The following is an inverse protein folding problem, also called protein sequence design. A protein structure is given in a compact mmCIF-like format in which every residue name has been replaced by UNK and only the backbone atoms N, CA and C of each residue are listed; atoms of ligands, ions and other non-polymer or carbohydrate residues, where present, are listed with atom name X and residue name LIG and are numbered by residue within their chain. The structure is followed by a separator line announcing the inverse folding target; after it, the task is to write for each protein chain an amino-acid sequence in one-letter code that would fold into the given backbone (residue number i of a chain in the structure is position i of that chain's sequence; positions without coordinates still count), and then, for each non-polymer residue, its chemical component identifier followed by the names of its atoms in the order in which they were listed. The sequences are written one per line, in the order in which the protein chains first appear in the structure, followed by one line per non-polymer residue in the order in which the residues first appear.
data_IF_437889718508
#
_entry.id   IF_437889718508
#
_cell.length_a   1.000
_cell.length_b   1.000
_cell.length_c   1.000
_cell.angle_alpha   90.00
_cell.angle_beta   90.00
_cell.angle_gamma   90.00
#
_symmetry.space_group_name_H-M   'P 1'
#
loop_
_entity.id
_entity.type
_entity.pdbx_description
1 polymer ?
#
# COMPACT_ATOMS: atom_id res chain seq x y z
N UNK A 1 -13.75 13.31 0.44
CA UNK A 1 -13.81 13.41 1.60
C UNK A 1 -14.86 13.81 2.91
N UNK A 2 -15.89 14.04 2.49
CA UNK A 2 -17.05 13.83 3.31
C UNK A 2 -17.45 12.56 3.52
N UNK A 3 -16.84 11.70 2.47
CA UNK A 3 -17.40 10.25 3.10
C UNK A 3 -16.77 9.76 4.15
N UNK A 4 -14.92 10.30 4.24
CA UNK A 4 -14.27 9.96 5.48
C UNK A 4 -14.48 10.62 6.73
N UNK A 5 -15.54 11.77 6.54
CA UNK A 5 -16.01 12.09 7.80
C UNK A 5 -17.34 12.15 8.33
N UNK A 6 -17.80 11.07 7.63
CA UNK A 6 -19.51 10.13 8.17
C UNK A 6 -18.88 9.31 8.31
N UNK A 7 -17.99 8.52 7.64
CA UNK A 7 -17.79 7.48 7.94
C UNK A 7 -16.31 6.90 8.94
N UNK A 8 -16.36 7.75 9.78
CA UNK A 8 -15.27 7.44 10.67
C UNK A 8 -14.68 6.66 11.59
N UNK A 9 -13.84 5.41 11.77
CA UNK A 9 -14.27 4.43 13.24
C UNK A 9 -13.95 5.21 13.92
N UNK A 10 -14.53 4.56 14.79
CA UNK A 10 -14.89 4.44 16.22
C UNK A 10 -13.88 3.80 17.36
N UNK A 11 -13.51 2.44 16.57
CA UNK A 11 -12.78 1.64 17.03
C UNK A 11 -11.45 2.26 17.57
N UNK A 12 -11.24 2.09 18.49
CA UNK A 12 -9.15 2.58 18.69
C UNK A 12 -8.69 1.88 17.22
N UNK A 13 -7.37 2.83 17.02
CA UNK A 13 -6.17 2.71 16.03
C UNK A 13 -5.16 1.80 16.90
N UNK A 14 -4.83 0.70 16.85
CA UNK A 14 -3.03 0.19 17.40
C UNK A 14 -2.11 0.97 16.81
N UNK A 15 -1.46 1.69 18.07
CA UNK A 15 -0.17 2.48 17.61
C UNK A 15 0.98 1.16 18.11
N UNK A 16 2.37 1.69 17.20
CA UNK A 16 3.35 0.99 17.26
C UNK A 16 3.64 1.60 15.96
N UNK A 17 5.71 1.77 16.68
CA UNK A 17 6.50 1.84 15.30
C UNK A 17 6.30 1.17 13.69
N UNK A 18 6.41 1.97 13.40
CA UNK A 18 6.22 1.70 11.89
C UNK A 18 7.51 2.20 10.59
N UNK A 19 7.57 1.96 9.27
CA UNK A 19 8.81 2.44 8.47
C UNK A 19 7.90 3.61 8.04
N UNK A 20 6.83 4.16 8.00
CA UNK A 20 6.30 4.79 7.38
C UNK A 20 6.35 4.91 5.51
N UNK A 21 7.03 4.50 5.30
CA UNK A 21 6.83 4.27 3.55
C UNK A 21 7.04 2.72 3.24
N UNK A 22 6.68 1.21 3.52
CA UNK A 22 7.13 0.56 3.59
C UNK A 22 6.44 -0.28 2.25
N UNK A 23 7.09 0.04 1.56
CA UNK A 23 6.98 -0.42 0.14
C UNK A 23 8.49 -0.87 -0.62
N UNK A 24 7.82 -2.13 -1.45
CA UNK A 24 9.16 -2.87 -1.99
C UNK A 24 10.47 -2.76 -2.67
N UNK A 25 10.17 -0.87 -3.09
CA UNK A 25 10.98 -0.79 -3.35
C UNK A 25 12.53 0.44 -2.47
N UNK A 26 12.07 0.12 -0.91
CA UNK A 26 12.56 0.32 -0.08
C UNK A 26 13.15 -0.70 0.69
N UNK A 27 13.15 -1.98 0.03
CA UNK A 27 13.74 -3.35 0.45
C UNK A 27 14.72 -3.53 0.04
N UNK A 28 15.99 -4.02 0.48
CA UNK A 28 16.76 -4.67 -0.03
C UNK A 28 16.78 -6.03 0.10
N UNK A 29 17.03 -7.11 -0.68
CA UNK A 29 16.88 -8.51 -0.79
C UNK A 29 18.50 -8.92 -0.71
N UNK A 30 18.74 -10.06 0.10
CA UNK A 30 20.37 -10.26 0.20
C UNK A 30 19.85 -11.17 -0.43
N UNK A 31 20.94 -12.11 -1.29
CA UNK A 31 20.98 -13.51 -1.62
C UNK A 31 20.82 -14.76 -0.11
N UNK A 32 21.13 -14.03 0.97
CA UNK A 32 21.45 -15.38 2.20
C UNK A 32 19.76 -15.10 2.72
N UNK A 33 18.91 -14.31 1.87
CA UNK A 33 17.27 -14.52 2.76
C UNK A 33 17.16 -13.44 3.09
N UNK A 34 18.11 -12.41 3.68
CA UNK A 34 18.35 -11.54 4.72
C UNK A 34 17.36 -10.16 4.00
N UNK A 35 16.40 -9.29 4.66
CA UNK A 35 15.82 -8.14 4.21
C UNK A 35 16.47 -7.14 4.62
N UNK A 36 16.82 -6.06 4.59
CA UNK A 36 17.16 -4.46 5.02
C UNK A 36 16.40 -4.11 4.48
N UNK A 37 15.71 -2.67 5.29
CA UNK A 37 14.51 -1.58 5.16
C UNK A 37 15.44 -0.54 4.86
N UNK A 38 15.35 0.17 3.89
CA UNK A 38 16.24 1.59 4.20
C UNK A 38 14.87 2.86 3.72
N UNK A 39 14.85 4.26 4.21
CA UNK A 39 14.32 5.22 4.06
C UNK A 39 13.05 5.33 4.90
N UNK A 40 13.36 5.13 5.90
CA UNK A 40 12.54 5.64 7.08
C UNK A 40 11.85 6.44 7.20
N UNK A 41 10.77 7.17 6.84
CA UNK A 41 10.06 8.68 7.10
C UNK A 41 8.72 8.52 7.91
N UNK A 42 8.86 9.85 9.03
CA UNK A 42 7.75 9.92 9.47
C UNK A 42 6.47 9.86 9.27
N UNK A 43 5.78 8.79 9.70
CA UNK A 43 4.38 8.65 9.83
C UNK A 43 3.46 10.01 10.48
N UNK A 44 2.38 10.06 9.64
CA UNK A 44 1.68 11.45 10.08
C UNK A 44 1.14 10.31 11.69
N UNK A 45 0.52 8.93 11.98
CA UNK A 45 0.25 8.65 12.76
C UNK A 45 1.20 7.17 12.92
N UNK A 46 2.17 6.56 14.41
CA UNK A 46 2.18 5.67 14.67
C UNK A 46 1.55 4.38 14.60
N UNK A 47 1.57 3.98 13.19
CA UNK A 47 0.58 2.52 13.60
C UNK A 47 1.30 1.45 12.34
N UNK A 48 1.48 0.39 12.43
CA UNK A 48 1.95 -0.88 11.06
C UNK A 48 0.90 -0.66 10.92
N UNK A 49 -0.42 -0.71 10.96
CA UNK A 49 -1.78 -0.36 9.89
C UNK A 49 -0.73 0.53 8.45
N UNK A 50 -0.35 1.55 8.93
CA UNK A 50 -0.18 2.18 7.40
C UNK A 50 0.96 1.42 6.99
N UNK A 51 2.46 1.09 7.52
CA UNK A 51 3.12 -0.03 6.54
C UNK A 51 2.52 -1.20 5.65
N UNK A 52 1.33 -1.65 6.00
CA UNK A 52 0.87 -2.60 5.36
C UNK A 52 -0.25 -2.09 4.21
N UNK A 53 -0.77 -1.00 4.60
CA UNK A 53 -1.48 -0.26 3.08
C UNK A 53 -0.50 0.06 2.54
N UNK A 54 1.13 0.70 2.87
CA UNK A 54 2.07 0.83 1.81
C UNK A 54 2.35 -0.36 0.93
N UNK A 55 2.72 -0.96 1.76
CA UNK A 55 2.80 -2.46 1.23
C UNK A 55 1.78 -2.92 0.10
N UNK A 56 0.74 -2.93 0.39
CA UNK A 56 -0.58 -3.46 -0.41
C UNK A 56 -0.58 -2.09 -1.80
N UNK A 57 0.06 -0.94 -1.35
CA UNK A 57 0.44 -0.45 -2.52
C UNK A 57 1.01 -0.85 -3.91
N UNK A 58 1.90 -1.95 -3.40
CA UNK A 58 2.85 -3.18 -4.55
C UNK A 58 1.57 -4.26 -4.69
N UNK A 59 1.81 -4.96 -3.72
CA UNK A 59 1.19 -6.08 -3.48
C UNK A 59 -0.28 -6.11 -4.67
N UNK A 60 -0.84 -5.16 -4.36
CA UNK A 60 -2.43 -4.88 -4.92
C UNK A 60 -3.11 -4.24 -5.59
N UNK A 61 -1.71 -3.31 -5.53
CA UNK A 61 -2.04 -2.06 -6.65
C UNK A 61 -0.65 -1.93 -8.03
N UNK A 62 -0.25 -2.94 -7.42
CA UNK A 62 1.27 -3.10 -8.36
C UNK A 62 1.62 -1.68 -9.01
N UNK A 63 1.76 -0.63 -8.15
CA UNK A 63 2.58 0.39 -8.37
C UNK A 63 4.11 0.67 -8.67
N UNK A 64 5.02 0.04 -7.91
CA UNK A 64 6.50 -0.10 -8.64
C UNK A 64 6.30 -1.14 -9.78
N UNK A 65 5.26 -1.83 -10.34
CA UNK A 65 5.57 -2.43 -11.42
C UNK A 65 5.00 -1.77 -12.49
N UNK A 66 4.12 -0.37 -12.33
CA UNK A 66 3.86 0.75 -12.99
C UNK A 66 4.70 1.38 -13.54
N UNK A 67 5.26 1.85 -12.00
CA UNK A 67 6.69 3.02 -12.20
C UNK A 67 8.04 2.30 -12.91
N UNK A 68 8.32 1.13 -12.84
CA UNK A 68 9.82 0.81 -13.02
C UNK A 68 9.58 0.23 -14.91
N UNK A 69 8.60 1.02 -15.47
CA UNK A 69 8.67 0.93 -16.75
C UNK A 69 8.43 -0.38 -17.75
N UNK A 70 8.75 -0.57 -19.00
CA UNK A 70 7.84 -1.94 -19.61
C UNK A 70 8.65 -3.24 -19.83
N UNK A 71 8.17 -4.08 -18.80
CA UNK A 71 8.96 -5.35 -19.30
C UNK A 71 7.71 -5.81 -20.17
N UNK A 72 8.61 -7.35 -20.21
CA UNK A 72 7.88 -8.07 -21.26
C UNK A 72 6.49 -8.75 -20.26
N UNK A 73 5.54 -9.25 -21.34
CA UNK A 73 4.03 -9.39 -20.63
C UNK A 73 4.78 -10.61 -19.84
N UNK A 74 5.35 -11.45 -20.52
CA UNK A 74 5.18 -12.54 -19.82
C UNK A 74 5.82 -12.73 -18.27
N UNK A 75 6.74 -11.88 -18.11
CA UNK A 75 7.48 -11.15 -16.64
C UNK A 75 6.22 -10.69 -15.62
N UNK A 76 5.60 -9.29 -16.45
CA UNK A 76 4.71 -8.64 -16.16
C UNK A 76 3.60 -9.45 -15.30
N UNK A 77 2.85 -10.84 -16.19
CA UNK A 77 2.24 -11.68 -15.31
C UNK A 77 3.18 -12.43 -14.00
N UNK A 78 4.27 -13.16 -14.23
CA UNK A 78 4.90 -13.62 -13.53
C UNK A 78 4.91 -12.98 -12.24
N UNK A 79 4.98 -11.49 -11.98
CA UNK A 79 5.27 -10.63 -11.08
C UNK A 79 3.79 -10.81 -10.53
N UNK A 80 2.77 -10.34 -11.20
CA UNK A 80 1.57 -10.15 -10.45
C UNK A 80 1.11 -11.18 -9.77
N UNK A 81 1.52 -12.58 -10.43
CA UNK A 81 0.89 -13.77 -9.93
C UNK A 81 1.62 -13.95 -8.14
N UNK A 82 3.23 -13.72 -7.94
CA UNK A 82 3.82 -13.21 -6.87
C UNK A 82 3.62 -12.72 -5.93
N UNK A 83 2.81 -11.51 -7.07
CA UNK A 83 2.43 -10.15 -5.63
C UNK A 83 1.03 -10.57 -4.97
N UNK A 84 0.29 -11.19 -6.26
CA UNK A 84 -1.06 -11.83 -5.71
C UNK A 84 -1.19 -12.42 -4.88
N UNK A 85 -0.04 -13.42 -4.97
CA UNK A 85 0.10 -14.52 -3.74
C UNK A 85 0.35 -13.67 -2.19
N UNK A 86 1.35 -12.96 -2.33
CA UNK A 86 1.96 -11.87 -0.96
C UNK A 86 0.55 -11.27 -0.59
N UNK A 87 -0.28 -10.82 -1.58
CA UNK A 87 -1.29 -9.95 -0.92
C UNK A 87 -2.34 -10.94 -0.45
N UNK A 88 -2.59 -12.20 -0.91
CA UNK A 88 -3.50 -13.06 -0.02
C UNK A 88 -3.35 -13.19 1.48
N UNK A 89 -1.83 -13.79 1.43
CA UNK A 89 -0.72 -13.91 2.99
C UNK A 89 -1.05 -12.58 3.72
N UNK A 90 -0.94 -11.19 3.30
CA UNK A 90 -1.07 -10.21 3.75
C UNK A 90 -2.52 -10.49 4.34
N UNK A 91 -3.59 -10.10 3.61
CA UNK A 91 -4.43 -9.96 4.09
C UNK A 91 -4.96 -11.39 5.14
N UNK A 92 -4.61 -12.51 4.89
CA UNK A 92 -5.32 -13.35 5.62
C UNK A 92 -4.28 -12.96 7.04
N UNK A 93 -3.21 -12.70 7.24
CA UNK A 93 -3.13 -12.29 8.74
C UNK A 93 -3.53 -10.99 9.05
N UNK A 94 -4.04 -9.99 8.53
CA UNK A 94 -4.26 -8.91 8.88
C UNK A 94 -5.87 -8.85 9.00
N UNK A 95 -6.59 -9.61 8.59
CA UNK A 95 -8.12 -10.39 9.25
C UNK A 95 -7.98 -10.47 10.63
N UNK A 96 -6.54 -10.45 11.32
CA UNK A 96 -6.67 -11.20 12.84
C UNK A 96 -6.11 -10.12 13.79
N UNK A 97 -5.66 -8.58 13.00
CA UNK A 97 -5.43 -7.68 13.96
C UNK A 97 -6.95 -7.00 13.71
N UNK A 98 -6.93 -6.97 15.42
CA UNK A 98 -7.84 -5.75 16.00
C UNK A 98 -8.56 -4.63 15.28
N UNK A 99 -9.68 -4.39 14.73
CA UNK A 99 -9.73 -3.30 14.04
C UNK A 99 -9.23 -2.61 12.43
N UNK A 100 -9.20 -4.03 12.19
CA UNK A 100 -8.07 -3.38 10.98
C UNK A 100 -9.23 -2.88 9.68
N UNK A 101 -10.36 -3.79 9.46
CA UNK A 101 -11.15 -3.18 8.47
C UNK A 101 -11.81 -2.15 8.57
N UNK A 102 -11.93 -1.61 9.96
CA UNK A 102 -12.63 0.10 10.19
C UNK A 102 -11.68 1.14 9.61
N UNK A 103 -10.44 0.65 10.11
CA UNK A 103 -8.94 1.72 9.82
C UNK A 103 -8.52 1.84 8.44
N UNK A 104 -8.64 0.54 7.85
CA UNK A 104 -8.03 0.41 6.55
C UNK A 104 -8.08 1.24 5.17
N UNK A 105 -9.59 1.43 5.19
CA UNK A 105 -10.20 2.36 4.12
C UNK A 105 -9.51 3.88 4.18
N UNK A 106 -9.41 4.30 5.26
CA UNK A 106 -8.98 5.43 5.81
C UNK A 106 -7.75 5.65 5.02
N UNK A 107 -7.03 4.85 5.12
CA UNK A 107 -5.23 4.90 5.17
C UNK A 107 -4.92 4.41 3.74
N UNK A 108 -5.79 3.75 3.14
CA UNK A 108 -5.91 3.37 2.13
C UNK A 108 -6.06 4.84 0.95
N UNK A 109 -6.96 5.13 0.94
CA UNK A 109 -6.89 6.79 0.75
C UNK A 109 -5.78 7.85 1.09
N UNK A 110 -5.65 8.03 2.17
CA UNK A 110 -4.20 8.47 2.72
C UNK A 110 -3.09 8.19 1.86
N UNK A 111 -2.45 7.29 1.47
CA UNK A 111 -1.67 6.04 0.95
C UNK A 111 -1.83 6.78 -0.48
N UNK A 112 -3.21 6.68 -0.97
CA UNK A 112 -3.34 7.21 -2.67
C UNK A 112 -3.12 8.72 -2.86
N UNK A 113 -3.50 9.65 -1.74
CA UNK A 113 -3.03 10.86 -1.40
C UNK A 113 -1.68 11.47 -1.47
N UNK A 114 -1.15 10.63 -1.19
CA UNK A 114 0.57 10.61 -0.22
C UNK A 114 1.44 10.27 -1.94
N UNK A 115 0.34 9.62 -2.90
CA UNK A 115 1.44 9.51 -3.82
C UNK A 115 1.40 10.11 -5.07
N UNK A 116 0.26 11.11 -4.81
CA UNK A 116 -0.57 12.29 -5.85
C UNK A 116 0.81 12.94 -6.75
N UNK A 117 1.80 13.86 -5.68
CA UNK A 117 2.96 14.26 -6.06
C UNK A 117 4.08 13.58 -6.72
N UNK A 118 3.49 12.47 -6.66
CA UNK A 118 4.91 11.50 -7.67
C UNK A 118 3.75 11.54 -9.18
N UNK A 119 2.44 11.50 -9.08
CA UNK A 119 1.91 11.52 -10.46
C UNK A 119 2.59 12.69 -11.79
N UNK A 120 2.65 12.06 -12.73
CA UNK A 120 3.60 13.00 -13.45
C UNK A 120 2.96 12.72 -15.03
N UNK A 121 2.42 11.34 -15.06
CA UNK A 121 1.94 10.97 -16.71
C UNK A 121 0.26 10.96 -16.47
N UNK A 122 -0.24 10.95 -17.60
CA UNK A 122 -1.85 10.64 -17.68
C UNK A 122 -2.64 9.54 -17.09
N UNK A 123 -1.44 8.43 -17.40
CA UNK A 123 -1.68 6.98 -17.17
C UNK A 123 -1.40 6.79 -15.55
N UNK A 124 -0.83 7.48 -14.76
CA UNK A 124 -0.66 7.51 -13.11
C UNK A 124 -1.75 8.39 -12.75
N UNK A 125 -2.16 9.62 -13.11
CA UNK A 125 -3.28 10.03 -12.76
C UNK A 125 -4.75 9.03 -12.93
N UNK A 126 -4.93 8.97 -14.00
CA UNK A 126 -6.11 8.04 -13.91
C UNK A 126 -5.77 6.36 -13.37
N UNK A 127 -4.51 5.93 -13.01
CA UNK A 127 -4.64 5.06 -11.89
C UNK A 127 -5.06 5.62 -11.00
N UNK A 128 -4.68 6.61 -10.08
CA UNK A 128 -4.80 6.66 -8.51
C UNK A 128 -6.73 7.16 -8.82
N UNK A 129 -7.02 7.84 -9.88
CA UNK A 129 -8.02 8.25 -10.04
C UNK A 129 -9.43 6.81 -9.99
N UNK A 130 -9.02 5.95 -10.66
CA UNK A 130 -9.53 4.78 -10.66
C UNK A 130 -9.83 4.16 -9.18
N UNK A 131 -8.58 4.05 -8.47
CA UNK A 131 -8.46 3.21 -7.08
C UNK A 131 -9.22 3.65 -6.38
N UNK A 132 -8.98 5.77 -6.02
CA UNK A 132 -9.82 6.41 -5.39
C UNK A 132 -11.31 5.99 -5.65
N UNK A 133 -11.89 6.18 -7.38
CA UNK A 133 -13.30 6.12 -7.26
C UNK A 133 -13.82 4.30 -6.92
N UNK A 134 -12.84 3.41 -6.89
CA UNK A 134 -12.93 1.62 -6.38
C UNK A 134 -13.47 1.94 -5.19
N UNK A 135 -12.74 3.02 -3.79
CA UNK A 135 -12.68 2.67 -3.01
C UNK A 135 -13.38 3.60 -1.94
N UNK A 136 -14.05 4.72 -2.58
CA UNK A 136 -14.96 5.77 -2.20
C UNK A 136 -15.84 5.74 -3.21
N UNK A 137 -17.22 5.18 -2.56
CA UNK A 137 -18.75 5.11 -3.62
C UNK A 137 -19.54 6.63 -3.77
#
# INVERSE_FOLDING_TARGET
LNFLRVHRPELPLEQGPCHGDFTLSNMIFQPTGKVFLIDFLDSFVESPLIDLVKLRQDTEMHWSLMIEGELPRYRQNKIQQVLHYLDQRLVQYFTQVPNFEAWYLYFQVFNLVRILPYVHTPHEVAFVESHITRILP
#
